data_IF_362729725990
#
_entry.id   IF_362729725990
#
_cell.length_a   1.000
_cell.length_b   1.000
_cell.length_c   1.000
_cell.angle_alpha   90.00
_cell.angle_beta   90.00
_cell.angle_gamma   90.00
#
_symmetry.space_group_name_H-M   'P 1'
#
loop_
_entity.id
_entity.type
_entity.pdbx_description
1 polymer ?
#
# COMPACT_ATOMS: atom_id res chain seq x y z
N UNK A 1 -6.74 -2.73 13.36
CA UNK A 1 -6.79 -3.87 13.96
C UNK A 1 -5.99 -4.19 14.93
N UNK A 2 -7.28 -4.01 15.84
CA UNK A 2 -6.77 -4.88 17.29
C UNK A 2 -7.42 -5.45 18.20
N UNK A 3 -6.93 -6.67 18.21
CA UNK A 3 -7.65 -7.94 18.99
C UNK A 3 -8.75 -8.27 18.45
N UNK A 4 -9.03 -8.66 16.71
CA UNK A 4 -9.90 -9.42 16.70
C UNK A 4 -9.24 -10.96 16.18
N UNK A 5 -10.41 -11.93 16.85
CA UNK A 5 -10.25 -12.88 16.70
C UNK A 5 -11.10 -13.59 15.99
N UNK A 6 -10.30 -14.00 14.35
CA UNK A 6 -10.90 -15.02 13.71
C UNK A 6 -11.30 -16.52 13.35
N UNK A 7 -12.24 -16.35 12.66
CA UNK A 7 -12.70 -18.42 12.98
C UNK A 7 -11.92 -18.92 12.26
N UNK A 8 -11.55 -18.52 11.25
CA UNK A 8 -10.77 -19.52 10.32
C UNK A 8 -9.42 -18.85 10.06
N UNK A 9 -8.24 -19.68 9.69
CA UNK A 9 -6.92 -19.17 8.83
C UNK A 9 -7.70 -18.32 7.79
N UNK A 10 -7.91 -18.42 6.94
CA UNK A 10 -8.74 -18.66 5.06
C UNK A 10 -9.23 -16.86 5.66
N UNK A 11 -9.68 -16.57 6.65
CA UNK A 11 -10.66 -15.50 7.20
C UNK A 11 -9.32 -14.28 7.73
N UNK A 12 -8.57 -14.67 8.66
CA UNK A 12 -7.22 -14.00 8.78
C UNK A 12 -6.71 -13.56 7.46
N UNK A 13 -5.89 -14.10 6.60
CA UNK A 13 -5.60 -13.83 5.35
C UNK A 13 -6.05 -13.38 4.55
N UNK A 14 -7.41 -13.19 4.30
CA UNK A 14 -8.17 -12.23 3.54
C UNK A 14 -8.34 -10.39 4.11
N UNK A 15 -8.46 -10.71 5.42
CA UNK A 15 -8.23 -9.73 6.20
C UNK A 15 -7.31 -8.73 5.94
N UNK A 16 -5.86 -9.60 6.22
CA UNK A 16 -4.28 -8.87 6.09
C UNK A 16 -4.51 -8.29 4.48
N UNK A 17 -4.89 -9.33 3.38
CA UNK A 17 -4.64 -8.88 2.04
C UNK A 17 -5.70 -7.40 2.01
N UNK A 18 -6.57 -7.38 1.96
CA UNK A 18 -7.51 -5.91 2.39
C UNK A 18 -7.12 -5.10 2.90
N UNK A 19 -6.01 -5.10 3.95
CA UNK A 19 -5.47 -4.17 4.68
C UNK A 19 -4.15 -3.76 3.85
N UNK A 20 -3.46 -4.40 3.00
CA UNK A 20 -2.29 -4.53 2.53
C UNK A 20 -2.81 -3.59 1.05
N UNK A 21 -4.11 -4.12 0.25
CA UNK A 21 -4.30 -3.30 -0.43
C UNK A 21 -4.90 -2.06 -0.41
N UNK A 22 -5.26 -1.86 0.47
CA UNK A 22 -5.92 -0.74 1.25
C UNK A 22 -4.58 0.36 1.57
N UNK A 23 -3.49 -0.06 2.24
CA UNK A 23 -2.58 0.58 2.38
C UNK A 23 -1.65 0.77 1.30
N UNK A 24 -1.61 0.30 0.27
CA UNK A 24 -0.15 0.08 -0.75
C UNK A 24 -1.31 1.07 -1.85
N UNK A 25 -2.52 0.97 -2.14
CA UNK A 25 -3.26 1.35 -3.12
C UNK A 25 -3.33 2.89 -2.85
N UNK A 26 -4.10 3.24 -1.66
CA UNK A 26 -5.63 3.91 -0.93
C UNK A 26 -5.05 4.69 0.32
N UNK A 27 -4.28 4.34 1.19
CA UNK A 27 -3.66 5.27 1.84
C UNK A 27 -2.80 6.05 1.83
N UNK A 28 -3.03 7.59 2.36
CA UNK A 28 -2.24 8.73 1.81
C UNK A 28 -1.31 8.91 3.14
N UNK A 29 0.15 9.05 2.64
CA UNK A 29 1.24 9.85 3.67
C UNK A 29 1.79 11.12 3.33
N UNK A 30 1.32 11.57 4.55
CA UNK A 30 1.96 13.01 4.70
C UNK A 30 3.69 13.36 4.10
N UNK A 31 4.49 11.79 4.85
CA UNK A 31 5.92 11.96 4.51
C UNK A 31 6.03 11.94 2.91
N UNK A 32 5.37 11.24 2.36
CA UNK A 32 5.58 11.50 1.13
C UNK A 32 4.42 12.18 0.28
N UNK A 33 3.74 13.08 0.50
CA UNK A 33 3.12 14.43 0.10
C UNK A 33 1.86 14.40 -0.46
N UNK A 34 1.29 13.33 0.35
CA UNK A 34 -0.25 13.34 0.48
C UNK A 34 -0.39 12.21 -1.07
N UNK A 35 0.64 11.28 -1.17
CA UNK A 35 0.94 10.25 -2.13
C UNK A 35 0.01 8.69 -1.27
N UNK A 36 -0.08 7.85 -1.85
CA UNK A 36 -0.05 6.47 -1.89
C UNK A 36 1.02 5.74 -1.97
N UNK A 37 1.51 4.73 -1.53
CA UNK A 37 2.81 3.89 -1.66
C UNK A 37 2.61 3.71 -3.53
N UNK A 38 1.93 3.24 -3.98
CA UNK A 38 1.93 2.59 -5.41
C UNK A 38 2.14 3.82 -6.08
N UNK A 39 1.62 5.23 -5.48
CA UNK A 39 2.07 6.39 -6.27
C UNK A 39 2.99 7.13 -6.10
N UNK A 40 3.57 7.10 -5.01
CA UNK A 40 5.02 7.24 -5.05
C UNK A 40 6.15 6.39 -5.73
N UNK A 41 5.77 5.19 -5.97
CA UNK A 41 6.46 4.76 -6.26
C UNK A 41 6.58 4.41 -7.77
N UNK A 42 5.65 5.06 -8.39
CA UNK A 42 5.14 4.91 -10.22
C UNK A 42 6.07 6.08 -10.41
N UNK A 43 6.02 7.54 -9.74
CA UNK A 43 6.40 8.76 -10.32
C UNK A 43 7.92 8.65 -9.68
N UNK A 44 8.38 7.89 -8.75
CA UNK A 44 9.69 7.18 -8.86
C UNK A 44 10.53 6.85 -9.93
N UNK A 45 10.01 5.31 -10.47
CA UNK A 45 10.50 4.99 -11.43
C UNK A 45 10.68 5.88 -13.06
N UNK A 46 9.47 6.37 -12.67
CA UNK A 46 8.82 7.50 -14.26
C UNK A 46 10.22 8.58 -14.38
N UNK A 47 10.50 9.22 -12.72
CA UNK A 47 11.63 10.01 -12.55
C UNK A 47 13.15 8.99 -13.05
N UNK A 48 13.05 7.98 -12.63
CA UNK A 48 14.40 7.11 -13.10
C UNK A 48 14.68 7.34 -14.54
N UNK A 49 13.62 6.54 -15.00
CA UNK A 49 13.50 6.45 -16.72
C UNK A 49 14.11 7.69 -17.78
N UNK A 50 13.57 9.11 -16.84
CA UNK A 50 13.68 10.15 -17.79
C UNK A 50 15.14 10.64 -17.04
N UNK A 51 15.80 9.72 -15.93
CA UNK A 51 17.14 10.27 -15.96
C UNK A 51 18.03 9.28 -16.76
N UNK A 52 18.18 8.31 -17.30
CA UNK A 52 18.15 6.77 -18.08
C UNK A 52 18.06 7.57 -20.20
N UNK A 53 17.43 8.75 -20.44
CA UNK A 53 17.19 9.04 -20.92
C UNK A 53 18.22 10.23 -21.72
#
# INVERSE_FOLDING_TARGET
MHGRRFTTRRHAMDEVIDWLTFYNHRRLHSSLGYLSLMQFEQRWLAAQHNKAA
#
